data_IF_998565144526
#
_entry.id   IF_998565144526
#
_cell.length_a   1.000
_cell.length_b   1.000
_cell.length_c   1.000
_cell.angle_alpha   90.00
_cell.angle_beta   90.00
_cell.angle_gamma   90.00
#
_symmetry.space_group_name_H-M   'P 1'
#
loop_
_entity.id
_entity.type
_entity.pdbx_description
1 polymer ?
#
# COMPACT_ATOMS: atom_id res chain seq x y z
N UNK A 1 -3.80 -17.23 5.76
CA UNK A 1 -2.88 -17.08 5.71
C UNK A 1 -1.55 -17.48 5.66
N UNK A 2 -1.49 -18.53 6.84
CA UNK A 2 -0.37 -19.47 7.12
C UNK A 2 0.37 -20.17 5.67
N UNK A 3 -0.46 -20.85 4.55
CA UNK A 3 0.19 -20.28 3.50
C UNK A 3 1.13 -19.61 2.75
N UNK A 4 0.09 -18.59 2.88
CA UNK A 4 1.00 -17.75 1.86
C UNK A 4 1.86 -17.11 2.27
N UNK A 5 1.94 -16.74 3.78
CA UNK A 5 2.90 -16.10 4.62
C UNK A 5 4.37 -17.65 4.25
N UNK A 6 3.90 -18.82 4.41
CA UNK A 6 5.10 -19.81 3.82
C UNK A 6 5.70 -19.60 2.39
N UNK A 7 4.64 -19.38 1.68
CA UNK A 7 5.07 -18.91 0.10
C UNK A 7 6.31 -17.42 0.46
N UNK A 8 5.44 -16.81 0.62
CA UNK A 8 6.01 -15.48 0.31
C UNK A 8 7.49 -15.60 1.52
N UNK A 9 8.00 -16.00 2.38
CA UNK A 9 8.64 -16.56 3.23
C UNK A 9 9.95 -17.04 2.39
N UNK A 10 9.41 -18.44 2.00
CA UNK A 10 10.14 -19.70 1.16
C UNK A 10 10.96 -18.67 0.11
N UNK A 11 10.38 -18.11 -0.93
CA UNK A 11 10.73 -16.77 -2.13
C UNK A 11 11.71 -16.33 -1.64
N UNK A 12 11.70 -15.55 -0.17
CA UNK A 12 12.39 -13.99 0.44
C UNK A 12 13.71 -15.22 0.77
N UNK A 13 13.59 -16.80 0.91
CA UNK A 13 14.09 -17.71 1.62
C UNK A 13 15.63 -17.82 0.53
N UNK A 14 15.13 -18.23 -0.65
CA UNK A 14 15.83 -18.72 -1.64
C UNK A 14 16.47 -17.43 -2.43
N UNK A 15 15.73 -16.20 -2.32
CA UNK A 15 16.83 -14.80 -2.73
C UNK A 15 17.93 -14.93 -1.48
N UNK A 16 17.48 -14.96 -0.45
CA UNK A 16 18.68 -14.64 0.87
C UNK A 16 19.83 -15.79 0.34
N UNK A 17 19.62 -17.13 -0.27
CA UNK A 17 20.64 -17.81 -0.11
C UNK A 17 21.33 -17.74 -1.18
N UNK A 18 21.24 -16.84 -2.09
CA UNK A 18 22.20 -16.04 -3.36
C UNK A 18 22.85 -15.32 -2.94
N UNK A 19 22.43 -14.77 -1.72
CA UNK A 19 23.46 -13.40 -1.33
C UNK A 19 24.28 -13.93 -0.12
N UNK A 20 23.55 -15.25 0.67
CA UNK A 20 24.65 -15.36 2.20
C UNK A 20 25.04 -17.09 1.46
N UNK A 21 26.25 -17.23 2.31
CA UNK A 21 27.07 -18.04 1.94
C UNK A 21 26.52 -19.33 3.07
N UNK A 22 25.08 -19.98 2.49
CA UNK A 22 24.10 -20.88 3.39
C UNK A 22 23.64 -22.22 2.43
N UNK A 23 23.26 -23.08 3.13
CA UNK A 23 22.57 -23.78 2.24
C UNK A 23 20.88 -23.43 1.67
N UNK A 24 21.18 -23.42 0.75
CA UNK A 24 19.49 -23.08 -0.02
C UNK A 24 18.40 -23.43 0.77
N UNK A 25 18.26 -24.99 1.11
CA UNK A 25 17.30 -25.57 1.45
C UNK A 25 17.21 -24.97 3.00
N UNK A 26 17.86 -25.10 3.48
CA UNK A 26 17.94 -24.21 4.73
C UNK A 26 17.22 -22.68 5.08
N UNK A 27 17.68 -22.33 4.19
CA UNK A 27 16.91 -20.69 4.00
C UNK A 27 15.18 -20.63 3.32
N UNK A 28 15.28 -21.86 2.50
CA UNK A 28 13.95 -21.47 2.51
C UNK A 28 13.18 -22.21 3.07
N UNK A 29 13.32 -23.39 4.43
CA UNK A 29 12.72 -23.65 5.24
C UNK A 29 12.25 -22.46 5.94
N UNK A 30 13.38 -22.54 6.79
CA UNK A 30 13.61 -21.33 7.73
C UNK A 30 12.90 -19.92 7.58
N UNK A 31 13.14 -19.39 6.44
CA UNK A 31 12.15 -18.39 5.26
C UNK A 31 10.50 -19.01 6.10
N UNK A 32 10.30 -19.88 5.14
CA UNK A 32 8.92 -20.65 5.36
C UNK A 32 8.55 -20.75 6.77
N UNK A 33 9.03 -20.77 7.44
CA UNK A 33 8.35 -21.57 8.83
C UNK A 33 8.57 -19.99 9.52
N UNK A 34 9.29 -18.82 9.62
CA UNK A 34 9.36 -17.66 9.97
C UNK A 34 8.23 -17.07 9.76
N UNK A 35 7.64 -16.90 8.46
CA UNK A 35 6.73 -15.99 7.65
C UNK A 35 4.82 -16.70 7.86
N UNK A 36 5.25 -18.27 7.97
CA UNK A 36 3.99 -19.05 8.49
C UNK A 36 3.72 -19.20 9.84
N UNK A 37 4.64 -18.93 10.83
CA UNK A 37 4.56 -18.40 11.88
C UNK A 37 3.55 -16.89 12.17
N UNK A 38 4.00 -15.81 11.52
CA UNK A 38 3.87 -14.70 11.59
C UNK A 38 2.31 -14.53 10.88
N UNK A 39 2.01 -14.82 9.53
CA UNK A 39 0.19 -15.68 9.56
C UNK A 39 -0.30 -16.04 9.96
N UNK A 40 0.08 -17.38 11.07
CA UNK A 40 -0.95 -17.57 11.74
C UNK A 40 -0.56 -16.65 13.10
N UNK A 41 0.21 -16.02 13.49
CA UNK A 41 0.20 -15.00 14.43
C UNK A 41 -0.74 -13.92 14.18
N UNK A 42 -0.66 -13.20 12.90
CA UNK A 42 -2.19 -12.46 12.75
C UNK A 42 -3.19 -13.21 12.48
N UNK A 43 -3.57 -13.63 11.95
CA UNK A 43 -5.18 -14.97 12.08
C UNK A 43 -5.32 -14.91 13.78
N UNK A 44 -4.54 -15.63 14.18
CA UNK A 44 -4.65 -16.13 15.91
C UNK A 44 -4.92 -14.31 16.90
N UNK A 45 -4.67 -13.76 16.68
CA UNK A 45 -4.66 -12.39 17.12
C UNK A 45 -5.67 -11.97 16.63
N UNK A 46 -6.38 -11.66 15.35
CA UNK A 46 -7.80 -11.06 15.13
C UNK A 46 -8.52 -12.01 15.57
N UNK A 47 -8.80 -13.54 15.84
CA UNK A 47 -9.36 -14.51 16.14
C UNK A 47 -9.83 -13.79 17.58
N UNK A 48 -8.55 -13.53 18.61
CA UNK A 48 -8.48 -13.22 19.68
C UNK A 48 -9.48 -11.85 20.59
N UNK A 49 -8.56 -11.10 19.44
CA UNK A 49 -9.58 -10.00 19.26
C UNK A 49 -10.90 -9.73 19.17
N UNK A 50 -11.28 -10.51 18.17
CA UNK A 50 -12.47 -10.21 17.70
C UNK A 50 -13.35 -11.23 19.30
N UNK A 51 -13.25 -12.17 19.60
CA UNK A 51 -13.66 -12.98 21.04
C UNK A 51 -13.78 -12.11 21.98
N UNK A 52 -13.01 -11.93 22.30
CA UNK A 52 -13.03 -10.69 23.51
C UNK A 52 -13.55 -9.45 22.88
N UNK A 53 -14.29 -9.12 21.98
CA UNK A 53 -14.54 -8.02 21.57
C UNK A 53 -14.06 -6.39 22.23
N UNK A 54 -12.61 -7.11 22.35
CA UNK A 54 -11.89 -6.20 22.71
C UNK A 54 -12.20 -4.35 21.92
N UNK A 55 -12.00 -3.68 22.74
CA UNK A 55 -11.95 -2.16 22.43
C UNK A 55 -10.59 -1.83 21.30
N UNK A 56 -11.04 -1.13 20.12
CA UNK A 56 -9.68 -0.37 19.37
C UNK A 56 -8.27 -0.22 19.82
N UNK A 57 -8.65 0.73 21.14
CA UNK A 57 -7.43 1.50 22.21
C UNK A 57 -6.37 0.08 22.20
N UNK A 58 -6.98 -0.12 22.99
CA UNK A 58 -6.18 -1.38 24.01
C UNK A 58 -5.53 -2.29 22.82
N UNK A 59 -5.83 -2.94 21.36
CA UNK A 59 -5.86 -3.54 20.94
C UNK A 59 -3.94 -2.85 19.77
N UNK A 60 -4.63 -1.39 19.60
CA UNK A 60 -3.72 -0.47 19.04
C UNK A 60 -2.29 -0.17 19.65
N UNK A 61 -2.63 0.12 21.44
CA UNK A 61 -1.20 0.15 22.29
C UNK A 61 -0.79 -0.56 22.55
N UNK A 62 -1.32 -1.93 22.51
CA UNK A 62 -0.25 -3.18 22.58
C UNK A 62 0.53 -3.36 21.28
N UNK A 63 -0.19 -3.35 20.09
CA UNK A 63 0.50 -3.50 18.91
C UNK A 63 1.47 -2.85 18.59
N UNK A 64 1.40 -1.14 19.41
CA UNK A 64 2.43 -0.28 19.10
C UNK A 64 3.50 -0.25 20.40
N UNK A 65 3.27 -0.51 21.31
CA UNK A 65 4.33 -1.01 22.19
C UNK A 65 5.11 -2.48 21.95
N UNK A 66 4.24 -3.24 21.05
CA UNK A 66 5.23 -4.38 20.84
C UNK A 66 6.21 -4.26 19.48
N UNK A 67 5.54 -3.44 18.57
CA UNK A 67 6.41 -2.57 17.34
C UNK A 67 7.64 -1.78 18.04
N UNK A 68 7.07 -0.65 19.19
CA UNK A 68 8.42 -0.03 19.95
C UNK A 68 9.30 -1.04 20.41
N UNK A 69 8.58 -1.67 21.09
CA UNK A 69 10.00 -2.69 21.68
C UNK A 69 10.40 -3.37 20.89
N UNK A 70 10.02 -3.74 19.57
CA UNK A 70 11.41 -4.31 18.41
C UNK A 70 12.07 -3.90 17.82
N UNK A 71 11.42 -2.45 17.86
CA UNK A 71 12.52 -1.38 16.98
C UNK A 71 13.81 -1.37 18.01
N UNK A 72 13.42 -1.00 18.97
CA UNK A 72 14.33 -0.67 20.08
C UNK A 72 15.32 -1.93 20.50
N UNK A 73 15.05 -3.20 20.38
CA UNK A 73 15.94 -3.87 19.72
C UNK A 73 16.43 -4.18 18.67
N UNK A 74 16.49 -3.93 17.39
CA UNK A 74 16.67 -3.49 16.32
C UNK A 74 18.09 -2.30 16.49
N UNK A 75 17.91 -1.62 17.22
CA UNK A 75 18.58 -0.58 17.53
C UNK A 75 20.07 -0.49 18.74
N UNK A 76 19.38 -1.66 19.56
CA UNK A 76 19.96 -2.06 20.90
C UNK A 76 20.74 -3.41 20.28
N UNK A 77 20.75 -3.82 19.00
CA UNK A 77 21.15 -4.92 18.76
C UNK A 77 21.36 -6.27 19.85
N UNK A 78 19.71 -5.84 20.60
CA UNK A 78 19.56 -7.68 21.60
C UNK A 78 17.88 -8.00 20.68
N UNK A 79 17.75 -9.11 21.33
CA UNK A 79 17.14 -10.13 20.85
C UNK A 79 15.86 -10.37 21.91
N UNK A 80 14.55 -9.67 22.69
CA UNK A 80 14.44 -9.51 23.62
C UNK A 80 12.98 -9.68 23.81
N UNK A 81 12.14 -9.24 22.42
CA UNK A 81 10.89 -8.78 21.77
C UNK A 81 10.53 -10.13 21.12
N UNK A 82 9.35 -10.75 20.86
CA UNK A 82 8.89 -11.94 20.91
C UNK A 82 8.96 -11.75 18.87
N UNK A 83 8.87 -10.51 18.71
CA UNK A 83 8.90 -10.44 17.10
C UNK A 83 9.93 -10.61 17.03
N UNK A 84 11.68 -9.98 17.12
CA UNK A 84 12.94 -9.85 16.79
C UNK A 84 13.33 -11.70 17.25
N UNK A 85 12.33 -12.05 18.07
CA UNK A 85 12.90 -14.02 17.96
C UNK A 85 12.36 -14.62 17.03
N UNK A 86 11.05 -14.41 16.87
CA UNK A 86 10.16 -14.89 15.53
C UNK A 86 11.15 -14.43 14.27
N UNK A 87 11.66 -13.25 14.20
CA UNK A 87 12.42 -12.86 12.61
C UNK A 87 13.86 -13.62 13.14
N UNK A 88 14.29 -14.11 14.26
CA UNK A 88 15.78 -14.65 14.07
C UNK A 88 15.29 -16.28 13.45
N UNK A 89 14.34 -17.11 13.74
CA UNK A 89 13.92 -18.00 13.06
C UNK A 89 14.26 -18.08 11.45
N UNK A 90 14.09 -17.20 10.68
CA UNK A 90 14.68 -16.67 9.33
C UNK A 90 16.28 -17.01 9.23
N UNK A 91 16.86 -16.52 10.23
CA UNK A 91 18.12 -16.53 10.01
C UNK A 91 18.71 -17.85 10.82
N UNK A 92 18.45 -18.34 10.89
CA UNK A 92 18.80 -19.66 12.21
C UNK A 92 19.62 -20.33 10.84
N UNK A 93 20.00 -20.36 9.57
CA UNK A 93 20.74 -21.15 8.69
C UNK A 93 22.01 -20.18 8.82
N UNK A 94 22.02 -19.14 9.53
CA UNK A 94 23.18 -18.16 9.58
C UNK A 94 24.10 -18.69 10.98
N UNK A 95 22.77 -18.32 12.30
CA UNK A 95 23.11 -18.52 13.35
C UNK A 95 22.19 -19.23 14.10
N UNK A 96 22.07 -20.10 14.41
CA UNK A 96 21.33 -21.28 15.36
C UNK A 96 21.30 -20.49 17.00
N UNK A 97 19.91 -19.82 17.39
CA UNK A 97 19.55 -19.26 18.26
C UNK A 97 18.71 -20.08 19.10
N UNK A 98 18.85 -20.97 20.07
CA UNK A 98 17.31 -21.99 20.61
C UNK A 98 16.42 -21.26 21.20
N UNK A 99 16.84 -19.63 21.83
CA UNK A 99 16.12 -18.95 22.48
C UNK A 99 14.96 -18.30 21.45
N UNK A 100 15.02 -18.69 20.31
CA UNK A 100 14.27 -18.33 19.26
C UNK A 100 12.56 -19.46 18.94
N UNK A 101 12.78 -20.52 19.82
CA UNK A 101 12.08 -21.51 19.97
C UNK A 101 10.77 -20.82 20.96
N UNK A 102 11.24 -19.68 22.07
CA UNK A 102 9.95 -19.27 22.56
C UNK A 102 8.94 -18.59 21.90
N UNK A 103 8.94 -18.31 20.89
CA UNK A 103 8.49 -17.48 19.51
C UNK A 103 7.60 -18.77 19.34
N UNK A 104 7.91 -19.95 19.09
CA UNK A 104 6.81 -20.60 18.40
C UNK A 104 5.59 -20.68 19.71
N UNK A 105 6.52 -21.16 20.53
CA UNK A 105 5.46 -21.28 21.91
C UNK A 105 4.54 -19.91 21.86
N UNK A 106 4.82 -18.62 22.14
CA UNK A 106 4.24 -17.67 22.39
C UNK A 106 3.05 -17.75 21.15
N UNK A 107 3.65 -17.96 20.16
CA UNK A 107 2.03 -18.06 18.83
C UNK A 107 1.26 -19.13 19.38
N UNK A 108 1.74 -20.74 19.31
CA UNK A 108 1.13 -21.28 19.80
C UNK A 108 0.34 -21.06 21.46
N UNK A 109 0.86 -20.39 22.23
CA UNK A 109 -0.19 -19.67 23.32
C UNK A 109 -1.33 -18.86 22.77
N UNK A 110 -1.16 -17.63 21.96
CA UNK A 110 -2.05 -16.73 21.04
C UNK A 110 -3.16 -17.46 20.08
N UNK A 111 -2.55 -19.17 19.61
CA UNK A 111 -3.52 -20.03 18.83
C UNK A 111 -4.81 -20.53 19.86
N UNK A 112 -4.16 -20.66 21.02
CA UNK A 112 -4.88 -21.68 22.10
C UNK A 112 -6.34 -20.31 22.67
N UNK A 113 -5.16 -19.09 22.93
CA UNK A 113 -6.19 -18.11 23.60
C UNK A 113 -6.91 -17.66 22.40
N UNK A 114 -7.13 -17.52 20.98
CA UNK A 114 -7.77 -17.28 20.14
C UNK A 114 -9.05 -18.63 19.77
N UNK A 115 -9.03 -20.07 19.86
CA UNK A 115 -9.48 -21.22 19.56
C UNK A 115 -10.29 -20.96 21.34
N UNK A 116 -10.19 -20.80 22.08
CA UNK A 116 -10.38 -20.80 23.44
C UNK A 116 -11.99 -20.29 23.33
N UNK A 117 -12.09 -18.94 22.55
CA UNK A 117 -12.76 -17.90 22.35
C UNK A 117 -13.90 -17.93 21.33
N UNK A 118 -13.78 -19.08 20.53
CA UNK A 118 -14.85 -18.77 19.47
C UNK A 118 -16.33 -18.88 19.58
N UNK A 119 -16.72 -19.68 20.65
CA UNK A 119 -17.94 -19.50 20.95
C UNK A 119 -18.28 -17.78 21.41
N UNK A 120 -17.70 -17.03 21.30
CA UNK A 120 -18.01 -15.92 21.93
C UNK A 120 -18.80 -14.93 20.56
N UNK A 121 -18.46 -15.76 19.21
CA UNK A 121 -18.75 -14.97 18.05
C UNK A 121 -20.29 -14.81 17.75
N UNK A 122 -20.63 -13.52 17.38
CA UNK A 122 -22.02 -13.08 16.92
C UNK A 122 -22.06 -14.05 15.60
N UNK A 123 -23.01 -14.94 15.43
CA UNK A 123 -23.13 -15.70 13.64
C UNK A 123 -24.26 -14.65 12.92
N UNK A 124 -24.69 -13.61 13.24
CA UNK A 124 -24.81 -12.66 12.56
C UNK A 124 -24.05 -11.93 11.80
N UNK A 125 -23.24 -11.50 12.93
CA UNK A 125 -21.92 -10.30 12.19
C UNK A 125 -21.07 -11.36 11.35
N UNK A 126 -20.80 -12.51 11.60
CA UNK A 126 -20.22 -13.24 11.08
C UNK A 126 -20.91 -13.22 9.40
N UNK A 127 -21.78 -13.63 9.77
CA UNK A 127 -22.71 -14.02 8.01
C UNK A 127 -23.49 -12.66 7.36
N UNK A 128 -23.33 -11.48 7.80
CA UNK A 128 -22.84 -10.42 7.36
C UNK A 128 -21.45 -9.93 6.88
N UNK A 129 -20.60 -10.26 7.31
CA UNK A 129 -19.15 -10.09 7.31
C UNK A 129 -18.91 -11.52 5.54
N UNK A 130 -19.27 -12.47 5.96
CA UNK A 130 -19.17 -13.69 5.12
C UNK A 130 -20.27 -13.27 3.48
N UNK A 131 -21.12 -12.58 3.68
CA UNK A 131 -22.17 -12.31 2.71
C UNK A 131 -21.43 -10.85 1.98
N UNK A 132 -20.77 -10.39 2.63
CA UNK A 132 -19.71 -9.01 2.10
C UNK A 132 -18.57 -9.54 1.57
N UNK A 133 -18.10 -10.43 2.37
CA UNK A 133 -16.57 -10.95 2.03
C UNK A 133 -16.80 -12.07 0.04
N UNK A 134 -18.08 -12.61 0.17
CA UNK A 134 -18.89 -13.55 -1.12
C UNK A 134 -18.58 -12.31 -2.05
N UNK A 135 -19.60 -11.10 -2.21
CA UNK A 135 -19.60 -9.62 -2.65
C UNK A 135 -18.03 -9.74 -2.88
N UNK A 136 -17.27 -9.33 -2.23
CA UNK A 136 -15.73 -9.05 -2.73
C UNK A 136 -15.48 -10.10 -3.50
N UNK A 137 -15.28 -11.27 -3.23
CA UNK A 137 -14.80 -12.35 -4.12
C UNK A 137 -15.07 -12.54 -5.91
N UNK A 138 -16.70 -11.98 -5.58
CA UNK A 138 -17.51 -11.82 -7.15
C UNK A 138 -16.89 -10.45 -7.46
N UNK A 139 -16.81 -9.14 -7.09
CA UNK A 139 -16.31 -8.39 -7.41
C UNK A 139 -14.75 -8.05 -8.28
N UNK A 140 -13.75 -8.99 -7.18
CA UNK A 140 -12.87 -9.14 -7.59
C UNK A 140 -12.53 -10.32 -9.12
N UNK A 141 -13.30 -11.19 -8.79
CA UNK A 141 -13.60 -11.99 -10.53
C UNK A 141 -14.13 -11.03 -11.18
N UNK A 142 -14.98 -10.00 -11.24
CA UNK A 142 -15.15 -9.49 -12.62
C UNK A 142 -14.36 -8.12 -12.75
N UNK A 143 -13.06 -8.47 -11.92
CA UNK A 143 -11.77 -6.82 -11.71
C UNK A 143 -12.32 -5.52 -11.35
N UNK A 144 -14.36 -5.43 -11.09
CA UNK A 144 -14.15 -4.23 -10.57
C UNK A 144 -13.62 -3.88 -9.17
N UNK A 145 -12.60 -3.11 -9.07
CA UNK A 145 -11.96 -2.33 -8.41
C UNK A 145 -12.46 -1.64 -7.72
N UNK A 146 -13.38 -1.03 -7.84
CA UNK A 146 -14.26 0.30 -7.41
C UNK A 146 -14.99 -0.72 -6.50
N UNK A 147 -15.65 -1.87 -6.91
CA UNK A 147 -16.40 -2.35 -6.39
C UNK A 147 -16.34 -2.94 -4.68
N UNK A 148 -14.73 -3.58 -5.20
CA UNK A 148 -14.18 -4.22 -4.46
C UNK A 148 -13.65 -2.75 -3.50
N UNK A 149 -13.21 -1.90 -3.67
CA UNK A 149 -12.48 -1.11 -2.63
C UNK A 149 -14.03 -0.60 -1.83
N UNK A 150 -15.10 -0.62 -2.72
CA UNK A 150 -16.51 0.09 -1.42
C UNK A 150 -17.12 -0.89 -0.25
N UNK A 151 -17.20 -2.15 -1.13
CA UNK A 151 -17.39 -3.35 -0.10
C UNK A 151 -16.26 -3.57 0.98
N UNK A 152 -14.79 -3.49 0.27
CA UNK A 152 -13.90 -3.68 1.35
C UNK A 152 -13.61 -2.43 2.40
N UNK A 153 -14.16 -0.86 2.28
CA UNK A 153 -14.55 -0.27 3.29
C UNK A 153 -15.55 -0.34 4.37
N UNK A 154 -16.93 -1.13 3.63
CA UNK A 154 -18.04 -1.44 4.26
C UNK A 154 -17.76 -2.15 5.39
N UNK A 155 -16.91 -3.34 4.60
CA UNK A 155 -16.15 -4.48 5.54
C UNK A 155 -15.75 -4.01 6.66
N UNK A 156 -14.34 -2.85 6.56
CA UNK A 156 -13.25 -2.17 7.13
C UNK A 156 -14.13 -1.31 8.44
N UNK A 157 -15.49 -1.00 8.01
CA UNK A 157 -16.20 0.31 8.93
C UNK A 157 -15.67 1.48 8.81
N UNK A 158 -14.83 1.73 7.83
CA UNK A 158 -14.14 2.83 7.41
C UNK A 158 -15.24 3.87 6.76
N UNK A 159 -16.31 4.68 8.20
CA UNK A 159 -16.99 4.92 7.51
C UNK A 159 -16.43 6.69 7.91
N UNK A 160 -16.29 7.25 7.11
CA UNK A 160 -16.26 9.15 6.74
C UNK A 160 -16.63 9.86 8.65
N UNK A 161 -15.52 10.49 8.72
CA UNK A 161 -16.08 11.50 10.08
C UNK A 161 -17.23 12.08 10.29
N UNK A 162 -18.52 12.22 10.76
CA UNK A 162 -19.75 13.01 10.24
C UNK A 162 -19.12 14.61 10.55
N UNK A 163 -18.36 14.68 11.50
CA UNK A 163 -17.64 16.24 11.73
C UNK A 163 -15.78 16.39 11.00
N UNK A 164 -15.69 17.26 10.12
CA UNK A 164 -14.59 17.14 9.57
C UNK A 164 -13.00 17.33 10.52
N UNK A 165 -12.14 17.47 10.58
CA UNK A 165 -11.09 17.46 11.45
C UNK A 165 -11.02 18.90 11.81
N UNK A 166 -11.31 19.81 10.21
CA UNK A 166 -11.10 21.41 10.40
C UNK A 166 -11.81 21.57 9.71
N UNK A 167 -13.28 22.89 9.90
CA UNK A 167 -14.09 23.07 8.89
C UNK A 167 -14.37 24.31 8.17
N UNK A 168 -14.14 23.94 7.13
CA UNK A 168 -13.42 24.68 6.02
C UNK A 168 -14.95 25.91 5.65
N UNK A 169 -14.80 26.84 5.56
CA UNK A 169 -16.11 28.16 5.54
C UNK A 169 -16.45 28.47 4.43
N UNK A 170 -17.19 28.31 3.84
CA UNK A 170 -18.47 28.87 2.64
C UNK A 170 -17.23 29.43 1.77
N UNK A 171 -17.29 29.02 0.81
CA UNK A 171 -16.59 29.36 -0.71
C UNK A 171 -17.12 31.21 -0.66
N UNK A 172 -16.58 32.27 -0.66
CA UNK A 172 -16.55 33.85 -0.75
C UNK A 172 -16.95 33.63 -2.44
N UNK A 173 -17.90 34.58 -3.05
CA UNK A 173 -17.63 34.53 -4.62
C UNK A 173 -16.57 34.76 -5.38
N UNK A 174 -15.15 35.04 -4.68
CA UNK A 174 -14.28 35.65 -5.43
C UNK A 174 -13.32 34.54 -4.81
N UNK A 175 -13.02 33.67 -4.53
CA UNK A 175 -12.30 32.58 -4.02
C UNK A 175 -10.98 32.35 -5.00
N UNK A 176 -9.98 32.39 -5.35
CA UNK A 176 -8.91 32.02 -5.93
C UNK A 176 -8.66 30.39 -6.22
N UNK A 177 -8.91 30.22 -5.24
CA UNK A 177 -9.42 28.12 -5.04
C UNK A 177 -10.63 27.53 -5.71
N UNK A 178 -10.60 26.82 -7.09
CA UNK A 178 -11.63 26.36 -7.80
C UNK A 178 -12.40 25.27 -6.48
N UNK A 179 -13.76 25.25 -7.07
CA UNK A 179 -14.41 24.79 -5.63
C UNK A 179 -14.23 23.06 -5.98
N UNK A 180 -13.79 22.75 -6.56
CA UNK A 180 -13.46 20.95 -6.89
C UNK A 180 -12.19 20.80 -5.80
N UNK A 181 -11.22 21.62 -6.34
CA UNK A 181 -9.68 21.64 -4.88
C UNK A 181 -10.32 21.73 -3.26
N UNK A 182 -11.63 22.70 -3.10
CA UNK A 182 -11.91 22.29 -2.09
C UNK A 182 -12.99 21.71 -1.17
N UNK A 183 -13.62 21.27 -2.14
CA UNK A 183 -14.42 20.02 -2.14
C UNK A 183 -13.29 18.26 -1.24
N UNK A 184 -12.43 18.17 -1.83
CA UNK A 184 -11.27 17.43 -2.26
C UNK A 184 -10.62 17.30 -0.81
N UNK A 185 -10.54 18.84 -0.22
CA UNK A 185 -10.03 18.43 1.01
C UNK A 185 -10.59 18.67 1.82
N UNK A 186 -12.43 18.69 1.63
CA UNK A 186 -13.19 18.29 2.71
C UNK A 186 -13.27 17.04 2.85
N UNK A 187 -13.55 16.22 1.88
CA UNK A 187 -13.03 14.98 1.88
C UNK A 187 -11.68 14.21 2.48
N UNK A 188 -10.57 14.91 2.50
CA UNK A 188 -9.61 14.19 3.30
C UNK A 188 -9.86 15.09 4.89
N UNK A 189 -10.07 15.71 5.38
CA UNK A 189 -10.18 16.45 6.44
C UNK A 189 -11.68 15.66 7.17
N UNK A 190 -11.98 14.37 6.34
CA UNK A 190 -13.22 13.66 7.03
C UNK A 190 -12.49 12.43 7.48
N UNK A 191 -11.22 12.22 7.08
CA UNK A 191 -10.42 10.98 7.17
C UNK A 191 -10.52 10.14 8.63
N UNK A 192 -10.59 9.05 9.01
CA UNK A 192 -10.49 8.40 10.05
C UNK A 192 -9.01 8.46 10.47
N UNK A 193 -8.35 8.59 11.89
CA UNK A 193 -7.01 8.19 11.93
C UNK A 193 -6.39 7.16 11.89
N UNK A 194 -7.25 5.90 11.62
CA UNK A 194 -6.36 4.78 10.90
C UNK A 194 -5.84 4.66 9.68
N UNK A 195 -6.82 5.36 8.88
CA UNK A 195 -6.49 6.03 7.84
C UNK A 195 -5.41 6.35 7.80
N UNK A 196 -5.46 7.60 8.02
CA UNK A 196 -4.47 8.43 7.87
C UNK A 196 -2.89 7.32 8.05
N UNK A 197 -2.73 6.77 9.27
CA UNK A 197 -1.34 6.06 10.31
C UNK A 197 -1.26 5.11 9.19
N UNK A 198 -2.14 3.93 8.26
CA UNK A 198 -2.15 3.22 7.29
C UNK A 198 -1.04 3.97 6.36
N UNK A 199 -1.65 5.03 6.00
CA UNK A 199 -0.77 6.03 4.68
C UNK A 199 0.41 6.02 5.34
N UNK A 200 0.88 6.69 6.10
CA UNK A 200 1.81 6.91 6.53
C UNK A 200 3.01 5.59 6.92
N UNK A 201 2.51 4.79 7.62
CA UNK A 201 2.83 3.08 8.06
C UNK A 201 3.75 2.68 6.02
N UNK A 202 2.64 2.75 5.44
CA UNK A 202 2.94 2.32 3.89
C UNK A 202 4.29 3.82 3.11
N UNK A 203 3.58 4.81 3.45
CA UNK A 203 5.23 5.49 3.23
C UNK A 203 6.55 5.33 4.46
N UNK A 204 6.72 4.89 5.04
CA UNK A 204 7.57 4.15 5.88
C UNK A 204 7.96 3.12 5.11
N UNK A 205 7.02 1.79 4.97
CA UNK A 205 7.66 1.17 4.62
C UNK A 205 8.47 1.16 2.82
N UNK A 206 7.64 1.94 2.17
CA UNK A 206 8.23 2.56 1.15
C UNK A 206 10.02 3.24 1.43
N UNK A 207 10.10 4.17 2.13
CA UNK A 207 10.72 4.84 2.60
C UNK A 207 11.73 3.56 2.91
N UNK A 208 12.06 2.75 3.92
CA UNK A 208 12.67 1.95 3.99
C UNK A 208 13.29 0.67 3.26
N UNK A 209 12.58 0.56 2.01
CA UNK A 209 12.28 -0.39 0.96
C UNK A 209 13.47 0.13 0.11
N UNK A 210 13.45 1.71 -0.13
CA UNK A 210 14.34 2.13 -0.57
C UNK A 210 15.35 2.55 -0.12
N UNK A 211 15.42 2.67 1.11
CA UNK A 211 16.91 2.59 1.89
C UNK A 211 17.62 1.16 1.82
N UNK A 212 16.71 -0.04 1.67
CA UNK A 212 17.31 -1.66 1.29
C UNK A 212 17.56 -1.53 -0.09
N UNK A 213 17.13 -0.64 -0.92
CA UNK A 213 17.66 -0.49 -2.84
C UNK A 213 18.85 -0.14 -2.24
N UNK A 214 18.96 1.33 -1.73
CA UNK A 214 20.57 1.49 -1.69
C UNK A 214 21.51 1.19 -1.41
N UNK A 215 21.01 -0.31 -0.32
CA UNK A 215 22.22 -1.27 0.06
C UNK A 215 22.41 -2.04 -0.66
N UNK A 216 21.67 -1.88 -1.66
CA UNK A 216 22.12 -3.53 -2.68
C UNK A 216 21.05 -4.19 -3.06
N UNK A 217 20.01 -4.55 -2.05
CA UNK A 217 18.32 -5.23 -2.68
C UNK A 217 17.70 -4.69 -3.28
N UNK A 218 17.82 -4.91 -5.10
CA UNK A 218 17.36 -4.31 -6.00
C UNK A 218 16.02 -4.82 -5.88
N UNK A 219 15.63 -5.70 -5.69
CA UNK A 219 14.07 -6.12 -5.59
C UNK A 219 12.73 -5.14 -4.69
N UNK A 220 13.58 -4.67 -3.62
CA UNK A 220 12.41 -4.06 -2.66
C UNK A 220 12.23 -2.58 -3.40
N UNK A 221 12.47 -2.18 -5.02
CA UNK A 221 11.82 -1.09 -5.72
C UNK A 221 10.61 -1.58 -6.12
N UNK A 222 10.38 -2.80 -5.78
CA UNK A 222 8.63 -3.31 -6.68
C UNK A 222 7.81 -2.84 -5.00
N UNK A 223 8.42 -3.62 -3.51
CA UNK A 223 7.98 -3.21 -2.45
C UNK A 223 7.59 -1.69 -2.37
N UNK A 224 8.69 -0.76 -2.80
CA UNK A 224 8.41 0.58 -2.69
C UNK A 224 7.13 1.47 -3.32
N UNK A 225 7.32 0.60 -4.56
CA UNK A 225 6.09 0.96 -5.75
C UNK A 225 4.89 0.50 -5.27
N UNK A 226 4.78 -0.63 -5.31
CA UNK A 226 3.58 -1.27 -4.49
C UNK A 226 2.83 -0.48 -3.54
N UNK A 227 3.85 -0.41 -2.21
CA UNK A 227 3.42 0.43 -1.08
C UNK A 227 2.74 2.16 -1.45
N UNK A 228 3.50 2.67 -2.33
CA UNK A 228 3.32 4.34 -3.20
C UNK A 228 1.85 3.97 -3.64
N UNK A 229 1.66 3.10 -4.10
CA UNK A 229 0.61 3.01 -5.40
C UNK A 229 -0.96 2.77 -4.32
N UNK A 230 -0.15 2.03 -2.99
CA UNK A 230 -1.92 1.90 -2.50
C UNK A 230 -2.33 3.19 -1.30
N UNK A 231 -1.10 3.60 -1.10
CA UNK A 231 -1.05 5.29 -0.46
C UNK A 231 -2.02 6.13 -1.45
N UNK A 232 -1.60 6.35 -2.83
CA UNK A 232 -2.04 6.85 -3.64
C UNK A 232 -3.42 6.77 -3.68
N UNK A 233 -4.06 5.35 -4.04
CA UNK A 233 -5.39 4.64 -4.21
C UNK A 233 -5.85 5.34 -2.73
N UNK A 234 -5.44 5.56 -1.50
CA UNK A 234 -5.86 5.93 -0.35
C UNK A 234 -6.31 7.90 -1.09
N UNK A 235 -5.14 8.23 -1.45
CA UNK A 235 -5.43 9.59 -1.91
C UNK A 235 -6.34 9.62 -2.59
N UNK A 236 -6.50 9.34 -3.80
CA UNK A 236 -7.57 9.75 -5.02
C UNK A 236 -9.02 9.45 -4.57
N UNK A 237 -9.11 9.40 -3.16
CA UNK A 237 -10.44 9.48 -2.70
C UNK A 237 -11.22 10.15 -3.41
N UNK A 238 -10.93 11.77 -3.83
CA UNK A 238 -12.23 12.69 -4.20
C UNK A 238 -12.47 12.13 -5.53
N UNK A 239 -11.50 11.65 -6.15
CA UNK A 239 -11.97 11.70 -7.76
C UNK A 239 -13.12 10.23 -7.75
N UNK A 240 -12.56 9.45 -6.61
CA UNK A 240 -13.45 7.64 -6.94
C UNK A 240 -14.96 8.59 -6.10
N UNK A 241 -15.39 9.70 -5.19
CA UNK A 241 -16.64 9.57 -5.11
C UNK A 241 -17.23 10.91 -6.34
N UNK A 242 -16.36 11.54 -7.01
CA UNK A 242 -17.24 11.67 -8.45
C UNK A 242 -17.92 10.61 -9.14
N UNK A 243 -16.74 9.67 -9.83
CA UNK A 243 -17.36 8.37 -10.00
C UNK A 243 -18.47 7.85 -9.45
N UNK A 244 -18.55 7.70 -7.88
CA UNK A 244 -19.30 7.46 -7.26
C UNK A 244 -20.88 8.05 -7.15
N UNK A 245 -21.07 9.34 -8.09
CA UNK A 245 -21.95 10.19 -7.96
C UNK A 245 -22.20 10.82 -9.52
N UNK A 246 -22.45 9.36 -10.02
CA UNK A 246 -22.87 9.96 -11.83
C UNK A 246 -24.00 11.34 -12.29
N UNK A 247 -24.78 11.29 -11.05
CA UNK A 247 -26.01 12.04 -11.39
C UNK A 247 -24.94 13.68 -11.54
N UNK A 248 -24.10 13.83 -10.59
CA UNK A 248 -23.25 15.22 -9.74
C UNK A 248 -22.50 15.50 -11.11
N UNK A 249 -21.83 14.29 -11.30
CA UNK A 249 -20.85 14.39 -12.71
C UNK A 249 -21.20 15.00 -14.24
N UNK A 250 -22.81 13.99 -14.26
CA UNK A 250 -23.41 14.77 -15.77
C UNK A 250 -23.92 16.19 -15.91
N UNK A 251 -24.21 16.61 -14.36
CA UNK A 251 -24.21 18.25 -14.50
C UNK A 251 -23.50 19.33 -14.44
N UNK A 252 -22.03 18.25 -14.85
CA UNK A 252 -20.95 19.15 -14.85
C UNK A 252 -20.66 19.83 -16.28
N UNK A 253 -20.70 21.32 -16.15
CA UNK A 253 -20.73 21.34 -18.09
C UNK A 253 -19.56 21.01 -18.53
N UNK A 254 -18.29 20.64 -18.20
CA UNK A 254 -17.33 20.64 -19.35
C UNK A 254 -16.45 19.12 -19.22
N UNK A 255 -15.92 19.14 -20.37
CA UNK A 255 -15.70 17.44 -20.57
C UNK A 255 -15.11 16.81 -19.42
N UNK A 256 -15.81 15.37 -19.72
CA UNK A 256 -15.25 14.49 -18.61
C UNK A 256 -14.10 14.36 -18.13
N UNK A 257 -12.81 13.88 -18.59
CA UNK A 257 -11.74 13.86 -18.80
C UNK A 257 -11.43 15.48 -17.92
N UNK A 258 -11.56 16.36 -17.96
CA UNK A 258 -11.05 17.42 -17.76
C UNK A 258 -11.47 17.80 -15.68
N UNK A 259 -12.37 16.99 -15.47
CA UNK A 259 -12.95 17.11 -13.92
C UNK A 259 -11.89 15.64 -13.26
N UNK A 260 -11.88 14.82 -13.73
CA UNK A 260 -10.57 13.86 -13.32
C UNK A 260 -9.13 14.61 -12.91
N UNK A 261 -9.04 15.35 -14.09
CA UNK A 261 -7.42 16.43 -14.03
C UNK A 261 -7.43 16.71 -12.98
N UNK A 262 -8.94 17.76 -12.82
CA UNK A 262 -8.48 18.97 -11.58
C UNK A 262 -8.36 18.26 -10.25
N UNK A 263 -8.30 17.18 -10.24
CA UNK A 263 -8.77 15.80 -8.80
C UNK A 263 -7.22 15.80 -8.48
N UNK A 264 -6.07 15.44 -9.93
CA UNK A 264 -4.92 15.27 -9.64
C UNK A 264 -4.60 16.15 -8.60
N UNK A 265 -4.70 17.67 -8.94
CA UNK A 265 -3.42 18.33 -8.50
C UNK A 265 -3.78 18.10 -6.78
N UNK A 266 -5.41 17.51 -6.35
CA UNK A 266 -5.39 17.63 -4.97
C UNK A 266 -4.46 16.33 -4.57
N UNK A 267 -4.64 14.90 -4.88
CA UNK A 267 -3.86 13.90 -4.78
C UNK A 267 -2.39 13.81 -4.74
N UNK A 268 -1.61 14.99 -5.81
CA UNK A 268 -0.20 14.98 -5.77
C UNK A 268 0.01 15.86 -4.90
N UNK A 269 -1.15 16.89 -4.24
CA UNK A 269 -0.62 17.49 -2.65
C UNK A 269 -0.28 16.51 -1.41
N UNK A 270 -1.22 15.42 -1.87
CA UNK A 270 -1.27 14.29 -0.44
C UNK A 270 -0.15 13.47 -0.65
N UNK A 271 0.02 13.32 -1.87
CA UNK A 271 1.38 12.09 -2.29
C UNK A 271 2.67 12.77 -2.02
N UNK A 272 2.94 14.22 -2.28
CA UNK A 272 3.86 15.19 -1.64
C UNK A 272 3.94 14.97 -0.24
N UNK A 273 3.20 15.10 0.55
CA UNK A 273 3.54 14.66 2.04
C UNK A 273 3.88 13.38 2.30
N UNK A 274 3.68 12.01 1.75
CA UNK A 274 3.80 11.00 1.63
C UNK A 274 5.21 10.66 1.60
N UNK A 275 5.87 11.47 -0.40
CA UNK A 275 6.99 11.45 -0.53
C UNK A 275 8.01 11.92 0.46
N UNK A 276 7.52 13.30 1.48
CA UNK A 276 8.14 13.37 2.45
C UNK A 276 8.93 12.26 3.90
N UNK A 277 7.50 11.82 4.33
CA UNK A 277 7.64 10.48 4.95
C UNK A 277 8.32 9.19 4.57
N UNK A 278 8.57 9.38 2.85
CA UNK A 278 9.37 7.73 2.59
C UNK A 278 10.98 8.81 2.36
N UNK A 279 11.34 9.82 2.40
CA UNK A 279 12.73 10.15 2.39
C UNK A 279 13.19 10.31 4.15
N UNK A 280 11.93 11.29 4.74
CA UNK A 280 12.35 10.77 5.99
C UNK A 280 12.97 9.90 6.49
N UNK A 281 11.81 8.35 6.41
CA UNK A 281 12.24 7.28 6.52
C UNK A 281 13.54 6.36 5.90
N UNK A 282 13.34 6.69 4.78
CA UNK A 282 14.93 6.50 4.19
C UNK A 282 16.06 7.15 4.78
N UNK A 283 16.55 7.73 5.62
CA UNK A 283 17.35 8.67 6.73
C UNK A 283 18.08 7.14 7.55
N UNK A 284 17.05 6.52 7.79
CA UNK A 284 17.34 5.45 8.51
C UNK A 284 18.52 4.64 8.30
N UNK A 285 18.32 4.29 6.65
CA UNK A 285 19.34 3.40 6.32
C UNK A 285 20.29 3.85 5.09
N UNK A 286 20.37 5.49 4.76
CA UNK A 286 20.96 6.21 3.58
C UNK A 286 21.34 7.48 4.42
N UNK A 287 22.53 8.00 3.91
CA UNK A 287 22.74 9.57 4.51
C UNK A 287 22.36 10.31 3.91
N UNK A 288 22.26 11.44 4.31
CA UNK A 288 21.21 12.68 4.32
C UNK A 288 21.69 13.52 3.08
N UNK A 289 23.16 13.27 3.11
CA UNK A 289 23.84 13.98 1.31
C UNK A 289 22.48 13.10 0.11
N UNK A 290 22.91 11.96 0.37
CA UNK A 290 22.58 10.98 -0.54
C UNK A 290 20.99 11.45 -0.93
N UNK A 291 19.89 11.00 0.14
CA UNK A 291 18.74 11.12 0.40
C UNK A 291 17.94 12.82 -0.17
N UNK A 292 18.78 13.84 0.35
CA UNK A 292 18.37 14.99 -0.32
C UNK A 292 18.28 15.15 -1.89
N UNK A 293 19.86 15.16 -2.32
CA UNK A 293 19.88 15.31 -3.62
C UNK A 293 18.75 14.49 -4.37
N UNK A 294 18.83 12.81 -4.31
CA UNK A 294 17.78 12.55 -4.90
C UNK A 294 16.14 12.76 -4.65
N UNK A 295 16.31 12.72 -3.78
CA UNK A 295 14.87 13.11 -3.23
C UNK A 295 13.88 14.58 -4.05
N UNK A 296 14.94 15.58 -4.07
CA UNK A 296 14.60 16.97 -4.86
C UNK A 296 14.30 16.80 -6.59
N UNK A 297 14.93 15.53 -7.01
CA UNK A 297 15.11 15.13 -8.35
C UNK A 297 13.96 14.22 -8.76
N UNK A 298 13.59 12.61 -7.46
CA UNK A 298 12.59 12.14 -7.90
C UNK A 298 11.26 12.44 -7.42
N UNK A 299 11.67 14.04 -6.50
CA UNK A 299 9.65 14.14 -5.78
C UNK A 299 8.23 14.23 -6.85
N UNK A 300 8.86 15.06 -7.70
CA UNK A 300 7.09 15.66 -8.37
C UNK A 300 7.62 14.42 -9.39
N UNK A 301 8.02 13.77 -10.23
CA UNK A 301 7.93 12.29 -11.04
C UNK A 301 6.98 11.57 -10.58
N UNK A 302 7.73 10.94 -9.37
CA UNK A 302 7.47 9.93 -8.10
C UNK A 302 5.66 10.30 -7.63
N UNK A 303 5.67 11.05 -6.84
CA UNK A 303 4.47 11.78 -6.50
C UNK A 303 3.06 12.45 -7.39
N UNK A 304 3.57 12.72 -8.50
CA UNK A 304 2.49 12.49 -10.08
C UNK A 304 2.23 10.79 -10.42
N UNK A 305 3.33 10.22 -10.87
CA UNK A 305 3.14 8.99 -10.90
C UNK A 305 2.47 8.08 -10.00
N UNK A 306 2.87 7.93 -9.21
CA UNK A 306 1.64 7.52 -8.08
C UNK A 306 0.23 8.23 -7.93
N UNK A 307 0.19 9.28 -8.11
CA UNK A 307 -1.25 9.83 -7.85
C UNK A 307 -1.63 9.70 -9.44
N UNK A 308 -1.64 9.75 -10.50
CA UNK A 308 -2.19 9.40 -11.59
C UNK A 308 -2.48 7.79 -12.23
N UNK A 309 -1.63 6.98 -11.46
CA UNK A 309 -1.45 5.29 -11.71
C UNK A 309 -2.96 5.33 -10.57
N UNK A 310 -3.09 5.66 -9.96
CA UNK A 310 -4.48 5.22 -8.59
C UNK A 310 -6.01 6.49 -9.14
N UNK A 311 -5.37 6.86 -9.69
CA UNK A 311 -6.64 7.81 -10.71
C UNK A 311 -6.93 7.16 -12.05
N UNK A 312 -6.17 6.52 -12.54
CA UNK A 312 -6.74 5.63 -13.81
C UNK A 312 -7.24 4.15 -12.70
N UNK A 313 -6.58 3.69 -11.91
CA UNK A 313 -7.17 2.52 -11.48
C UNK A 313 -8.81 3.13 -10.79
N UNK A 314 -9.45 4.39 -10.41
CA UNK A 314 -10.34 4.39 -9.79
C UNK A 314 -11.26 4.40 -11.01
N UNK A 315 -10.54 5.34 -12.02
CA UNK A 315 -11.55 5.94 -13.28
C UNK A 315 -11.90 4.87 -14.18
N UNK A 316 -10.99 3.47 -14.10
CA UNK A 316 -11.30 2.41 -15.08
C UNK A 316 -12.65 1.86 -14.98
N UNK A 317 -13.26 1.75 -13.71
CA UNK A 317 -14.67 1.16 -13.65
C UNK A 317 -14.89 -0.41 -13.55
N UNK A 318 -15.72 -1.00 -14.03
CA UNK A 318 -16.25 -2.38 -14.62
C UNK A 318 -15.64 -2.84 -16.01
N UNK A 319 -15.15 -3.81 -16.18
CA UNK A 319 -15.27 -4.03 -17.53
C UNK A 319 -16.87 -4.24 -18.72
N UNK A 320 -16.63 -3.60 -19.80
CA UNK A 320 -17.64 -3.76 -20.84
C UNK A 320 -17.31 -4.93 -20.77
N UNK A 321 -17.70 -6.41 -20.43
CA UNK A 321 -17.53 -7.59 -21.15
C UNK A 321 -17.97 -8.12 -22.13
N UNK A 322 -19.15 -7.04 -22.30
CA UNK A 322 -20.06 -7.32 -23.63
C UNK A 322 -19.19 -6.54 -24.88
N UNK A 323 -18.14 -5.55 -24.44
CA UNK A 323 -17.83 -4.77 -25.95
C UNK A 323 -16.65 -5.56 -25.84
N UNK A 324 -15.91 -6.03 -24.57
CA UNK A 324 -14.66 -7.46 -24.92
C UNK A 324 -14.97 -8.46 -25.51
N UNK A 325 -15.97 -8.70 -25.37
CA UNK A 325 -16.37 -10.55 -25.70
C UNK A 325 -16.47 -10.45 -27.61
N UNK A 326 -16.44 -9.16 -28.04
CA UNK A 326 -16.12 -9.08 -29.59
C UNK A 326 -15.09 -9.08 -29.89
N UNK A 327 -13.62 -9.27 -29.05
CA UNK A 327 -12.53 -9.00 -29.29
C UNK A 327 -11.96 -10.21 -29.46
N UNK A 328 -12.76 -11.47 -29.17
CA UNK A 328 -12.48 -13.00 -28.63
C UNK A 328 -11.96 -13.24 -27.25
N UNK A 329 -11.93 -14.12 -26.86
CA UNK A 329 -11.39 -14.45 -25.43
C UNK A 329 -9.96 -14.20 -25.61
N UNK A 330 -8.70 -14.62 -25.97
CA UNK A 330 -7.40 -14.28 -25.56
C UNK A 330 -7.16 -12.84 -25.90
N UNK A 331 -7.43 -12.28 -26.15
CA UNK A 331 -7.42 -10.35 -26.26
C UNK A 331 -8.30 -10.23 -25.32
N UNK A 332 -9.31 -10.24 -25.15
CA UNK A 332 -9.86 -10.35 -23.81
C UNK A 332 -8.89 -10.34 -22.50
N UNK A 333 -8.32 -11.80 -22.57
CA UNK A 333 -7.45 -11.88 -20.77
C UNK A 333 -6.38 -10.67 -20.95
N UNK A 334 -5.58 -10.73 -22.39
CA UNK A 334 -4.79 -9.43 -22.38
C UNK A 334 -5.04 -8.59 -21.53
N UNK A 335 -6.13 -7.69 -21.96
CA UNK A 335 -6.68 -6.20 -22.01
C UNK A 335 -6.81 -6.38 -20.32
N UNK A 336 -7.82 -7.45 -19.63
CA UNK A 336 -7.89 -7.59 -18.44
C UNK A 336 -6.75 -7.88 -17.49
N UNK A 337 -5.63 -8.41 -18.06
CA UNK A 337 -4.33 -8.23 -17.17
C UNK A 337 -3.53 -6.91 -16.98
N UNK A 338 -3.44 -6.18 -18.17
CA UNK A 338 -3.22 -5.26 -18.81
C UNK A 338 -3.87 -4.01 -17.99
N UNK A 339 -5.67 -4.13 -17.64
CA UNK A 339 -6.15 -3.22 -16.42
C UNK A 339 -5.38 -3.69 -14.66
N UNK A 340 -5.33 -4.14 -14.93
CA UNK A 340 -4.64 -5.03 -12.96
C UNK A 340 -3.16 -4.20 -13.27
N UNK A 341 -2.41 -4.46 -14.08
CA UNK A 341 -1.23 -4.56 -14.33
C UNK A 341 -0.50 -3.41 -14.21
N UNK A 342 -0.89 -2.29 -14.81
CA UNK A 342 -0.55 -1.40 -16.13
C UNK A 342 -0.37 -0.24 -15.08
N UNK A 343 -1.55 0.12 -13.46
CA UNK A 343 -1.85 1.16 -12.71
C UNK A 343 0.03 1.10 -11.57
N UNK A 344 -0.05 -0.12 -11.53
CA UNK A 344 0.67 -0.24 -9.80
C UNK A 344 2.66 -0.22 -10.90
N UNK A 345 2.16 -0.75 -12.20
CA UNK A 345 3.36 -0.49 -12.80
C UNK A 345 3.80 0.81 -13.00
N UNK A 346 3.04 1.99 -13.28
CA UNK A 346 3.53 3.15 -13.56
C UNK A 346 4.45 3.38 -12.37
N UNK A 347 3.71 3.39 -11.04
CA UNK A 347 4.32 3.47 -10.36
C UNK A 347 5.78 2.86 -9.93
N UNK A 348 6.23 1.70 -10.39
CA UNK A 348 7.29 1.48 -10.24
C UNK A 348 8.46 2.03 -11.10
N UNK A 349 7.92 2.46 -12.47
CA UNK A 349 8.56 2.55 -13.54
C UNK A 349 9.35 3.95 -12.99
N UNK A 350 8.26 5.00 -11.90
CA UNK A 350 8.93 6.01 -11.88
C UNK A 350 9.86 6.23 -10.40
N UNK A 351 10.47 5.04 -10.06
CA UNK A 351 11.29 4.75 -8.97
C UNK A 351 12.51 3.96 -9.78
N UNK A 352 12.76 3.27 -10.84
CA UNK A 352 13.88 3.17 -11.85
C UNK A 352 14.68 3.79 -11.88
N UNK A 353 14.49 5.26 -11.62
CA UNK A 353 16.12 6.30 -12.02
C UNK A 353 16.67 6.13 -10.88
N UNK A 354 15.83 5.36 -9.98
CA UNK A 354 17.03 5.32 -8.73
C UNK A 354 18.11 4.49 -8.69
N UNK A 355 17.52 3.19 -9.85
CA UNK A 355 18.97 2.57 -9.85
C UNK A 355 20.21 3.04 -10.90
N UNK A 356 19.96 4.54 -11.03
CA UNK A 356 20.93 4.62 -11.92
C UNK A 356 21.97 5.95 -11.02
N UNK A 357 21.37 5.97 -9.35
CA UNK A 357 21.82 6.98 -9.02
C UNK A 357 23.36 6.54 -8.66
N UNK A 358 23.61 5.09 -8.53
CA UNK A 358 25.29 4.21 -8.11
C UNK A 358 25.00 4.32 -6.68
N UNK A 359 25.61 3.50 -6.09
CA UNK A 359 25.97 3.35 -4.45
C UNK A 359 27.21 3.91 -3.75
N UNK A 360 27.94 4.73 -4.42
CA UNK A 360 29.03 5.70 -3.43
C UNK A 360 28.59 7.14 -3.69
N UNK A 361 28.38 7.07 -1.80
CA UNK A 361 28.01 8.57 -1.78
C UNK A 361 28.36 10.19 -1.92
N UNK A 362 29.57 9.71 -2.07
CA UNK A 362 30.29 10.73 -2.99
C UNK A 362 30.51 10.92 -4.29
N UNK A 363 30.11 9.92 -5.20
CA UNK A 363 30.12 9.60 -6.41
C UNK A 363 28.87 9.68 -7.21
N UNK A 364 27.49 10.21 -6.43
CA UNK A 364 26.18 10.26 -7.01
C UNK A 364 26.37 10.89 -8.48
N UNK A 365 25.71 9.86 -9.40
CA UNK A 365 25.37 10.28 -10.91
C UNK A 365 23.96 10.95 -10.20
N UNK A 366 23.86 12.27 -10.28
CA UNK A 366 22.64 13.26 -10.19
C UNK A 366 21.95 13.53 -11.46
N UNK A 367 22.89 13.77 -12.65
CA UNK A 367 22.67 14.10 -13.79
C UNK A 367 21.88 12.35 -15.22
N UNK A 368 22.55 11.78 -14.67
CA UNK A 368 21.99 10.13 -15.26
C UNK A 368 20.44 10.10 -14.40
N UNK A 369 20.37 10.28 -13.64
CA UNK A 369 19.00 9.62 -12.40
C UNK A 369 18.16 11.48 -12.99
N UNK A 370 18.22 12.31 -13.14
CA UNK A 370 18.01 13.01 -13.63
C UNK A 370 17.42 13.07 -15.32
N UNK A 371 18.13 12.72 -16.32
CA UNK A 371 17.93 12.07 -17.57
C UNK A 371 16.72 10.80 -17.33
N UNK A 372 17.04 9.97 -16.82
CA UNK A 372 15.94 8.99 -16.53
C UNK A 372 14.93 8.97 -15.98
N UNK A 373 15.05 10.44 -15.49
CA UNK A 373 13.20 10.91 -14.54
C UNK A 373 12.91 11.07 -15.98
N UNK A 374 12.96 11.48 -17.20
CA UNK A 374 12.39 12.46 -18.11
C UNK A 374 11.27 11.13 -18.76
N UNK A 375 11.97 10.15 -18.80
CA UNK A 375 11.34 9.07 -19.62
C UNK A 375 9.81 8.45 -18.27
N UNK A 376 9.57 8.73 -16.68
CA UNK A 376 9.07 8.60 -16.19
C UNK A 376 7.88 10.25 -16.18
N UNK A 377 8.29 10.75 -16.37
CA UNK A 377 7.15 12.03 -16.90
C UNK A 377 7.07 11.84 -18.02
N UNK A 378 6.91 11.19 -19.43
CA UNK A 378 6.55 10.67 -20.14
C UNK A 378 5.63 10.16 -19.78
N UNK A 379 5.84 8.78 -19.26
CA UNK A 379 4.83 7.94 -19.38
C UNK A 379 3.74 8.36 -18.12
N UNK A 380 4.05 9.58 -17.66
CA UNK A 380 3.29 10.18 -16.81
C UNK A 380 2.12 11.44 -17.62
N UNK A 381 3.07 11.74 -18.40
CA UNK A 381 2.21 12.57 -19.55
C UNK A 381 1.47 11.88 -20.30
N UNK A 382 1.33 10.50 -21.28
CA UNK A 382 0.88 9.69 -21.52
C UNK A 382 -0.72 8.79 -20.80
N UNK A 383 -0.01 8.89 -19.61
CA UNK A 383 -0.97 8.40 -18.71
C UNK A 383 -2.33 9.49 -18.48
N UNK A 384 -1.83 10.33 -18.19
CA UNK A 384 -2.72 11.80 -18.20
C UNK A 384 -3.64 12.27 -19.43
N UNK A 385 -2.73 11.86 -20.47
CA UNK A 385 -3.86 11.66 -21.73
C UNK A 385 -4.59 10.84 -21.73
N UNK A 386 -4.27 9.40 -21.67
CA UNK A 386 -5.30 9.04 -21.30
C UNK A 386 -6.68 8.91 -20.74
N UNK A 387 -6.19 9.84 -19.12
CA UNK A 387 -7.08 9.81 -18.50
C UNK A 387 -8.14 11.25 -19.18
N UNK A 388 -7.72 11.90 -19.89
CA UNK A 388 -8.28 12.75 -20.63
C UNK A 388 -9.39 12.81 -21.72
N UNK A 389 -9.08 11.79 -22.37
CA UNK A 389 -9.76 10.70 -23.26
C UNK A 389 -10.98 10.13 -22.80
N UNK A 390 -11.30 9.82 -21.69
CA UNK A 390 -11.49 8.93 -20.61
C UNK A 390 -13.28 9.53 -20.13
N UNK A 391 -14.37 9.15 -20.65
CA UNK A 391 -15.23 9.06 -20.16
C UNK A 391 -15.45 8.28 -19.09
N UNK A 392 -16.20 8.45 -17.68
CA UNK A 392 -16.33 7.35 -16.69
C UNK A 392 -17.50 6.39 -17.77
N UNK A 393 -16.81 5.02 -17.73
CA UNK A 393 -18.43 4.57 -18.38
C UNK A 393 -18.90 3.62 -17.37
N UNK A 394 -20.94 4.20 -17.31
CA UNK A 394 -21.90 4.11 -16.71
C UNK A 394 -21.51 1.96 -16.51
N UNK A 395 -22.15 1.37 -15.33
CA UNK A 395 -22.84 -0.08 -16.07
C UNK A 395 -24.03 -0.24 -16.47
#
# INVERSE_FOLDING_TARGET
MAFAGAVIGAIIGEVAAYRLPVNPAAAIASGALSFALVGVLASATALAASGRRLRWWPANILAAVLIAWSALDVLGKRTTSPFTLLADIAFWPITFQAFALISIVVVAVVVWLGLSRIGDLSIEHALRRAGLVAQLRFAVTLQDVRTVVLLRRQLSQENARLRPWIRIGRSKKKSFIPPTWKRDWQSYLRFPLPRLLRMAMFGVIAGLSLGALWRGTIPMIIVAGLALYLVAYDASEPTAQEVDHPTRWESFPEAPGVLILQHVAAAFVVMTFICAIVAASALILVPFAVVWKLALIMFVPVALAAAVSAMISTAQGAPNMAGLAGLGPDVMGWVMIARLVIPPTITVIALLPLLSAGSDPNAINTTKVGNATVYSLFAVGGAILYLRTRKPKHL
#
